data_IF_218676701597
#
_entry.id   IF_218676701597
#
_cell.length_a   1.000
_cell.length_b   1.000
_cell.length_c   1.000
_cell.angle_alpha   90.00
_cell.angle_beta   90.00
_cell.angle_gamma   90.00
#
_symmetry.space_group_name_H-M   'P 1'
#
loop_
_entity.id
_entity.type
_entity.pdbx_description
1 polymer ?
#
# COMPACT_ATOMS: atom_id res chain seq x y z
N UNK A 1 5.97 -9.95 2.01
CA UNK A 1 5.84 -8.77 1.98
C UNK A 1 4.41 -8.48 1.20
N UNK A 2 3.64 -8.27 2.36
CA UNK A 2 2.44 -7.20 1.73
C UNK A 2 2.95 -5.70 1.07
N UNK A 3 2.79 -5.19 -0.12
CA UNK A 3 2.68 -4.32 -0.86
C UNK A 3 1.48 -3.44 -0.99
N UNK A 4 2.12 -1.83 0.34
CA UNK A 4 0.88 -1.27 0.19
C UNK A 4 -0.11 -1.04 -0.80
N UNK A 5 -1.57 -0.26 -0.64
CA UNK A 5 -2.10 0.06 -1.70
C UNK A 5 -1.53 1.26 -2.76
N UNK A 6 -1.92 0.30 -4.52
CA UNK A 6 -1.20 1.46 -5.21
C UNK A 6 -2.40 2.61 -5.07
N UNK A 7 -1.54 4.01 -5.83
CA UNK A 7 -2.20 4.81 -5.75
C UNK A 7 -3.48 4.91 -6.81
N UNK A 8 -3.63 3.93 -7.60
CA UNK A 8 -4.46 3.34 -8.91
C UNK A 8 -5.52 2.81 -8.10
N UNK A 9 -5.03 1.85 -6.71
CA UNK A 9 -6.08 1.29 -6.34
C UNK A 9 -7.25 2.08 -4.97
N UNK A 10 -6.30 2.74 -4.55
CA UNK A 10 -6.61 4.00 -3.40
C UNK A 10 -7.64 5.25 -4.14
N UNK A 11 -7.07 5.62 -5.34
CA UNK A 11 -8.33 5.99 -6.46
C UNK A 11 -9.49 5.01 -6.36
N UNK A 12 -9.24 4.66 -6.92
CA UNK A 12 -10.53 3.19 -7.12
C UNK A 12 -11.30 2.84 -5.59
N UNK A 13 -11.16 2.89 -4.77
CA UNK A 13 -11.73 3.05 -3.20
C UNK A 13 -12.53 4.18 -3.04
N UNK A 14 -11.94 5.72 -3.30
CA UNK A 14 -12.81 6.48 -3.39
C UNK A 14 -13.37 7.35 -4.07
N UNK A 15 -13.33 6.27 -5.48
CA UNK A 15 -14.83 6.44 -6.65
C UNK A 15 -15.81 5.56 -6.07
N UNK A 16 -15.76 4.78 -5.58
CA UNK A 16 -16.00 3.62 -4.43
C UNK A 16 -17.15 4.56 -3.71
N UNK A 17 -16.29 4.94 -2.94
CA UNK A 17 -17.09 5.61 -1.60
C UNK A 17 -17.98 6.70 -2.08
N UNK A 18 -17.13 7.28 -3.08
CA UNK A 18 -18.34 8.91 -3.42
C UNK A 18 -19.47 7.99 -4.45
N UNK A 19 -19.47 6.95 -4.93
CA UNK A 19 -20.86 6.35 -4.88
C UNK A 19 -21.69 5.91 -3.98
N UNK A 20 -20.84 5.72 -3.00
CA UNK A 20 -22.10 5.12 -1.79
C UNK A 20 -22.31 6.67 -0.93
N UNK A 21 -21.49 7.73 -0.96
CA UNK A 21 -22.07 8.44 -0.49
C UNK A 21 -23.31 9.69 -1.12
N UNK A 22 -22.85 9.76 -2.34
CA UNK A 22 -23.60 10.30 -3.88
C UNK A 22 -24.89 10.05 -3.82
N UNK A 23 -24.42 8.19 -3.80
CA UNK A 23 -25.71 7.69 -4.51
C UNK A 23 -26.86 7.21 -3.55
N UNK A 24 -26.06 6.64 -2.16
CA UNK A 24 -26.78 6.01 -1.29
C UNK A 24 -26.95 6.29 -0.26
N UNK A 25 -26.40 7.90 -0.01
CA UNK A 25 -26.85 8.24 0.97
C UNK A 25 -26.04 7.95 2.31
N UNK A 26 -24.50 7.49 2.32
CA UNK A 26 -23.78 7.15 3.28
C UNK A 26 -23.24 8.39 3.61
N UNK A 27 -23.16 8.77 5.19
CA UNK A 27 -22.85 9.80 5.79
C UNK A 27 -21.04 9.42 6.19
N UNK A 28 -21.07 8.11 6.61
CA UNK A 28 -19.32 7.72 6.75
C UNK A 28 -18.92 6.15 6.29
N UNK A 29 -18.14 6.37 4.85
CA UNK A 29 -17.22 5.04 4.64
C UNK A 29 -15.90 4.90 4.67
N UNK A 30 -15.25 3.99 5.32
CA UNK A 30 -14.10 3.41 5.58
C UNK A 30 -13.66 2.65 4.60
N UNK A 31 -13.06 2.05 4.04
CA UNK A 31 -11.86 1.22 3.24
C UNK A 31 -10.67 0.39 4.25
N UNK A 32 -10.80 -0.52 5.06
CA UNK A 32 -9.82 -0.77 5.65
C UNK A 32 -9.03 -1.96 4.97
N UNK A 33 -7.67 -2.35 4.86
CA UNK A 33 -6.69 -3.05 4.23
C UNK A 33 -6.22 -4.22 5.15
N UNK A 34 -6.52 -5.28 5.17
CA UNK A 34 -4.82 -6.24 6.32
C UNK A 34 -3.92 -5.95 5.94
N UNK A 35 -3.26 -5.89 6.44
CA UNK A 35 -1.29 -6.15 6.58
C UNK A 35 -0.58 -7.90 7.03
N UNK A 36 -1.76 -8.31 7.02
CA UNK A 36 -1.36 -9.79 6.98
C UNK A 36 -2.72 -10.40 7.18
N UNK A 37 -3.02 -11.35 5.99
CA UNK A 37 -4.50 -12.44 6.17
C UNK A 37 -3.79 -14.10 6.58
N UNK A 38 -2.64 -13.69 6.99
CA UNK A 38 -1.63 -15.61 7.50
C UNK A 38 -1.57 -15.07 9.37
N UNK A 39 -1.39 -14.76 9.45
CA UNK A 39 -1.00 -14.30 11.21
C UNK A 39 -1.84 -14.49 11.67
N UNK A 40 -2.40 -15.66 12.51
CA UNK A 40 -3.82 -16.13 13.56
C UNK A 40 -3.30 -15.13 15.16
N UNK A 41 -3.44 -13.50 14.16
CA UNK A 41 -3.32 -12.74 15.45
C UNK A 41 -4.14 -11.94 14.73
N UNK A 42 -4.23 -10.82 16.03
CA UNK A 42 -4.99 -9.51 15.78
C UNK A 42 -4.72 -8.70 14.12
N UNK A 43 -5.35 -8.77 13.39
CA UNK A 43 -4.72 -8.01 12.08
C UNK A 43 -4.73 -6.83 11.97
N UNK A 44 -3.98 -6.09 11.77
CA UNK A 44 -3.58 -4.86 11.74
C UNK A 44 -4.39 -3.89 10.49
N UNK A 45 -5.44 -3.13 10.67
CA UNK A 45 -6.33 -2.68 9.84
C UNK A 45 -5.72 -1.14 9.68
N UNK A 46 -5.92 -1.05 8.36
CA UNK A 46 -4.86 0.23 7.77
C UNK A 46 -5.79 0.94 6.72
N UNK A 47 -6.34 2.24 7.23
CA UNK A 47 -7.72 2.88 6.39
C UNK A 47 -7.07 2.89 5.15
N UNK A 48 -7.48 2.90 4.17
CA UNK A 48 -6.75 3.15 2.69
C UNK A 48 -7.46 4.44 2.01
N UNK A 49 -9.02 4.86 2.31
CA UNK A 49 -10.09 5.80 1.57
C UNK A 49 -10.69 6.01 3.27
N UNK A 50 -11.08 6.83 3.06
CA UNK A 50 -12.55 7.29 3.73
C UNK A 50 -13.17 8.63 3.43
N UNK A 51 -14.28 8.75 3.82
CA UNK A 51 -15.41 9.68 3.69
C UNK A 51 -16.13 10.10 5.06
N UNK A 52 -16.05 11.44 5.64
CA UNK A 52 -15.46 12.60 4.94
C UNK A 52 -14.25 12.11 5.23
N UNK A 53 -12.92 12.88 4.55
CA UNK A 53 -11.45 12.54 4.53
C UNK A 53 -10.91 12.46 5.80
N UNK A 54 -11.75 13.29 6.84
CA UNK A 54 -10.90 13.31 8.20
C UNK A 54 -11.03 11.66 8.76
N UNK A 55 -11.63 10.57 8.38
CA UNK A 55 -11.79 9.57 9.04
C UNK A 55 -10.44 8.63 8.95
N UNK A 56 -10.16 9.09 7.90
CA UNK A 56 -8.64 8.08 7.22
C UNK A 56 -7.80 8.36 8.98
N UNK A 57 -8.02 9.40 9.77
CA UNK A 57 -6.68 9.72 10.82
C UNK A 57 -7.25 8.97 11.81
N UNK A 58 -8.58 8.22 11.78
CA UNK A 58 -9.60 7.70 13.24
C UNK A 58 -8.47 6.49 13.77
N UNK A 59 -8.53 6.82 14.84
CA UNK A 59 -8.02 5.55 15.32
C UNK A 59 -8.78 4.28 15.31
N UNK A 60 -8.38 3.38 15.27
CA UNK A 60 -9.14 1.86 15.10
C UNK A 60 -10.58 1.96 16.54
N UNK A 61 -9.89 2.29 17.62
CA UNK A 61 -11.34 2.34 18.35
C UNK A 61 -12.29 3.80 18.36
N UNK A 62 -11.68 4.73 17.62
CA UNK A 62 -12.84 5.50 17.53
C UNK A 62 -14.05 5.08 16.54
N UNK A 63 -13.34 4.21 15.31
CA UNK A 63 -14.21 3.78 14.78
C UNK A 63 -14.97 2.31 14.77
N UNK A 64 -14.34 2.18 16.24
CA UNK A 64 -15.35 1.06 17.01
C UNK A 64 -16.02 1.63 17.94
N UNK A 65 -16.27 2.59 18.80
CA UNK A 65 -16.97 3.25 19.09
C UNK A 65 -18.15 3.94 18.46
N UNK A 66 -17.86 4.46 16.93
CA UNK A 66 -18.76 5.16 16.52
C UNK A 66 -19.81 3.98 15.68
N UNK A 67 -19.65 2.75 15.38
CA UNK A 67 -19.93 1.37 15.32
C UNK A 67 -20.39 0.76 16.46
N UNK A 68 -20.15 0.69 17.36
CA UNK A 68 -20.90 0.20 18.66
C UNK A 68 -21.91 0.82 18.99
N UNK A 69 -22.20 2.07 19.16
CA UNK A 69 -22.95 2.72 19.49
C UNK A 69 -23.35 3.30 20.92
N UNK A 70 -22.20 2.96 21.94
CA UNK A 70 -21.83 3.09 23.21
C UNK A 70 -20.95 4.10 23.71
N UNK A 71 -21.77 5.20 24.19
CA UNK A 71 -21.43 6.67 24.24
C UNK A 71 -20.55 6.27 25.79
N UNK A 72 -19.40 6.34 25.65
CA UNK A 72 -18.71 6.40 27.36
C UNK A 72 -19.94 6.87 28.53
N UNK A 73 -20.68 6.25 29.18
CA UNK A 73 -20.72 7.21 30.51
C UNK A 73 -19.86 7.28 30.73
N UNK A 74 -19.58 8.85 30.96
CA UNK A 74 -19.19 9.61 31.89
C UNK A 74 -19.78 9.96 33.21
N UNK A 75 -19.36 9.91 34.48
CA UNK A 75 -19.97 10.02 35.32
C UNK A 75 -20.94 10.44 35.61
N UNK A 76 -22.35 9.79 35.99
CA UNK A 76 -23.51 10.14 35.89
C UNK A 76 -23.05 11.76 37.07
N UNK A 77 -23.79 12.73 37.00
CA UNK A 77 -23.76 13.81 37.98
C UNK A 77 -24.76 13.06 39.21
N UNK A 78 -23.88 13.44 40.27
CA UNK A 78 -24.67 12.84 41.86
C UNK A 78 -26.05 13.64 41.41
N UNK A 79 -27.12 12.38 41.11
CA UNK A 79 -28.31 12.65 41.79
C UNK A 79 -28.14 12.97 42.58
N UNK A 80 -28.76 14.53 43.33
CA UNK A 80 -29.09 14.68 44.33
C UNK A 80 -31.02 13.84 45.07
N UNK A 81 -30.47 13.07 45.98
CA UNK A 81 -31.67 12.28 46.39
C UNK A 81 -32.45 14.17 47.29
N UNK A 82 -33.85 13.30 46.97
CA UNK A 82 -35.07 14.35 47.61
C UNK A 82 -34.69 14.68 48.92
N UNK A 83 -34.71 15.87 49.65
CA UNK A 83 -34.80 15.96 50.94
C UNK A 83 -35.83 17.55 50.94
N UNK A 84 -36.38 17.19 51.27
CA UNK A 84 -37.90 17.66 51.80
C UNK A 84 -37.85 19.24 52.83
N UNK A 85 -38.92 19.92 51.86
CA UNK A 85 -39.55 21.17 53.14
C UNK A 85 -38.77 22.69 53.22
N UNK A 86 -39.47 23.64 52.83
CA UNK A 86 -41.09 24.15 52.97
C UNK A 86 -41.69 25.46 51.85
N UNK A 87 -42.58 25.90 52.14
CA UNK A 87 -43.44 26.78 51.70
C UNK A 87 -43.36 27.69 50.62
N UNK A 88 -44.40 27.73 49.69
CA UNK A 88 -44.63 28.77 48.94
C UNK A 88 -44.89 29.86 48.81
N UNK A 89 -45.60 30.77 48.40
CA UNK A 89 -45.59 31.30 46.60
C UNK A 89 -44.94 32.87 46.19
N UNK A 90 -45.13 33.33 45.71
CA UNK A 90 -45.79 34.63 45.16
C UNK A 90 -45.09 35.22 43.82
N UNK A 91 -45.92 36.02 43.01
CA UNK A 91 -46.45 37.14 41.68
C UNK A 91 -45.08 37.39 40.80
N UNK A 92 -45.83 36.97 39.65
CA UNK A 92 -45.22 37.67 38.36
C UNK A 92 -44.57 39.23 38.01
N UNK A 93 -44.44 39.77 36.76
CA UNK A 93 -43.19 39.80 35.89
C UNK A 93 -42.98 41.62 36.09
N UNK A 94 -41.87 42.04 35.75
CA UNK A 94 -41.69 43.42 34.69
C UNK A 94 -40.72 43.47 34.12
N UNK A 95 -40.61 44.54 32.92
CA UNK A 95 -39.41 45.54 32.52
C UNK A 95 -38.08 44.68 32.30
N UNK A 96 -38.26 44.74 31.23
CA UNK A 96 -37.70 45.88 29.94
C UNK A 96 -36.15 46.61 30.14
N UNK A 97 -34.94 46.45 28.44
CA UNK A 97 -34.36 47.09 28.39
C UNK A 97 -33.31 46.91 27.49
N UNK A 98 -32.66 46.64 26.62
CA UNK A 98 -32.02 46.78 25.51
C UNK A 98 -31.60 48.31 25.59
N UNK A 99 -30.08 48.53 25.78
CA UNK A 99 -29.57 48.51 24.18
C UNK A 99 -27.70 48.89 24.20
N UNK A 100 -27.64 48.22 23.01
CA UNK A 100 -26.73 48.87 22.34
C UNK A 100 -25.41 48.68 22.59
N UNK A 101 -24.91 48.09 21.81
CA UNK A 101 -22.95 48.37 20.71
C UNK A 101 -22.06 48.04 21.87
N UNK A 102 -21.42 46.37 20.92
CA UNK A 102 -20.44 46.35 20.09
C UNK A 102 -20.21 45.46 19.53
N UNK A 103 -20.46 45.36 18.12
CA UNK A 103 -19.98 44.07 17.38
C UNK A 103 -18.22 44.41 17.70
N UNK A 104 -17.54 42.95 17.64
CA UNK A 104 -16.32 42.80 17.75
C UNK A 104 -16.42 42.18 16.16
N UNK A 105 -15.98 42.05 14.99
CA UNK A 105 -15.96 40.80 14.15
C UNK A 105 -14.81 40.42 13.98
N UNK A 106 -14.65 39.09 13.92
CA UNK A 106 -13.18 37.85 13.89
C UNK A 106 -13.65 37.03 14.94
N UNK A 107 -14.26 35.89 14.29
CA UNK A 107 -12.97 34.82 14.32
C UNK A 107 -14.15 33.45 13.31
N UNK A 108 -13.55 33.24 12.09
CA UNK A 108 -13.49 32.20 11.41
C UNK A 108 -14.27 31.22 12.02
N UNK A 109 -15.46 31.12 10.81
CA UNK A 109 -16.34 29.69 10.67
C UNK A 109 -15.26 28.50 11.06
N UNK A 110 -15.15 27.92 12.05
CA UNK A 110 -14.52 26.83 11.99
C UNK A 110 -15.02 25.57 11.17
N UNK A 111 -13.88 25.17 10.85
CA UNK A 111 -13.89 23.74 10.36
C UNK A 111 -14.84 22.83 10.79
N UNK A 112 -16.23 22.52 10.77
CA UNK A 112 -16.94 21.96 10.97
C UNK A 112 -16.55 20.28 10.55
N UNK A 113 -15.92 20.08 11.73
CA UNK A 113 -15.62 18.68 12.76
C UNK A 113 -16.93 17.75 12.51
N UNK A 114 -17.01 17.13 11.99
CA UNK A 114 -18.36 16.14 12.25
C UNK A 114 -18.49 15.73 13.78
N UNK A 115 -19.69 16.35 14.33
CA UNK A 115 -19.62 15.90 15.58
C UNK A 115 -20.52 14.40 15.78
N UNK A 116 -19.54 13.85 16.39
CA UNK A 116 -20.11 11.99 16.43
C UNK A 116 -21.23 11.97 17.24
N UNK A 117 -22.19 11.89 16.41
CA UNK A 117 -23.86 11.91 16.93
C UNK A 117 -24.52 10.85 16.05
N UNK A 118 -25.03 9.49 16.18
CA UNK A 118 -26.11 8.88 15.36
C UNK A 118 -25.65 8.43 14.09
N UNK A 119 -24.74 7.87 13.83
CA UNK A 119 -24.90 6.29 12.77
C UNK A 119 -25.49 5.65 13.23
N UNK A 120 -26.94 5.39 12.88
CA UNK A 120 -27.80 4.30 13.20
C UNK A 120 -27.70 3.27 13.06
N UNK A 121 -27.31 3.18 11.17
CA UNK A 121 -28.03 2.26 10.24
C UNK A 121 -26.09 1.75 10.02
N UNK A 122 -25.62 1.13 10.47
CA UNK A 122 -23.94 0.75 10.07
C UNK A 122 -24.10 -0.90 8.72
N UNK A 123 -23.48 -0.58 8.14
CA UNK A 123 -22.61 -2.21 6.99
C UNK A 123 -21.71 -2.15 7.40
N UNK A 124 -21.26 -3.29 7.64
CA UNK A 124 -19.82 -3.88 7.96
C UNK A 124 -19.67 -5.42 7.05
N UNK A 125 -18.45 -5.10 5.64
CA UNK A 125 -18.56 -6.05 5.04
C UNK A 125 -17.35 -6.19 4.24
N UNK A 126 -16.76 -7.85 4.84
CA UNK A 126 -15.49 -8.10 4.95
C UNK A 126 -15.24 -8.00 3.14
N UNK A 127 -13.68 -7.57 2.66
CA UNK A 127 -13.39 -8.07 1.70
C UNK A 127 -12.42 -9.30 0.98
N UNK A 128 -13.68 -10.14 0.81
CA UNK A 128 -12.65 -11.76 0.72
C UNK A 128 -12.88 -11.88 -0.79
N UNK A 129 -12.25 -11.91 -1.09
CA UNK A 129 -12.17 -12.80 -2.39
C UNK A 129 -11.23 -13.92 -2.94
N UNK A 130 -11.64 -15.24 -3.47
CA UNK A 130 -11.17 -16.20 -3.38
C UNK A 130 -10.72 -16.99 -1.89
N UNK A 131 -11.18 -16.96 -0.93
CA UNK A 131 -11.08 -17.19 0.38
C UNK A 131 -9.82 -16.76 1.54
N UNK A 132 -9.26 -15.39 0.66
CA UNK A 132 -8.89 -14.76 1.13
C UNK A 132 -9.07 -13.82 1.57
N UNK A 133 -8.76 -13.33 3.59
CA UNK A 133 -9.58 -11.98 3.52
C UNK A 133 -8.53 -10.67 3.34
N UNK A 134 -8.97 -9.92 2.93
CA UNK A 134 -7.91 -8.31 2.33
C UNK A 134 -8.27 -7.36 3.04
N UNK A 135 -9.42 -7.12 4.03
CA UNK A 135 -9.85 -5.92 4.37
C UNK A 135 -11.15 -6.05 4.88
N UNK A 136 -11.88 -5.01 4.86
CA UNK A 136 -12.97 -4.41 5.73
C UNK A 136 -13.62 -3.10 5.01
N UNK A 137 -14.74 -2.98 4.62
CA UNK A 137 -15.61 -1.60 4.01
C UNK A 137 -16.60 -1.64 5.28
N UNK A 138 -15.89 -0.47 5.76
CA UNK A 138 -17.58 -0.01 7.14
C UNK A 138 -18.09 1.06 5.92
N UNK A 139 -19.26 1.07 6.00
CA UNK A 139 -20.43 2.43 6.00
C UNK A 139 -21.32 2.55 6.74
N UNK A 140 -21.42 3.45 6.73
CA UNK A 140 -22.92 3.82 7.75
C UNK A 140 -23.65 5.22 7.45
N UNK A 141 -24.99 5.35 7.37
CA UNK A 141 -25.65 6.31 7.63
C UNK A 141 -26.97 6.84 8.73
N UNK A 142 -27.12 7.97 8.53
CA UNK A 142 -27.44 8.55 9.65
C UNK A 142 -29.08 8.98 9.61
N UNK A 143 -29.92 8.56 8.04
CA UNK A 143 -31.27 8.98 7.74
C UNK A 143 -32.15 7.99 7.96
N UNK A 144 -31.76 7.09 7.68
CA UNK A 144 -32.61 5.71 7.55
C UNK A 144 -32.08 4.07 7.53
N UNK A 145 -33.14 2.85 7.24
CA UNK A 145 -32.63 1.85 7.13
C UNK A 145 -31.87 1.59 5.60
N UNK A 146 -31.20 0.69 5.56
CA UNK A 146 -30.54 0.09 4.14
C UNK A 146 -31.71 -0.86 3.72
N UNK A 147 -32.07 -0.25 2.57
CA UNK A 147 -32.97 -1.10 1.92
C UNK A 147 -32.04 -2.38 1.57
N UNK A 148 -32.85 -3.29 0.94
CA UNK A 148 -32.53 -4.82 0.22
C UNK A 148 -31.84 -4.55 -1.07
N UNK A 149 -31.99 -3.86 -1.70
CA UNK A 149 -31.27 -3.13 -2.71
C UNK A 149 -30.19 -2.34 -2.75
N UNK A 150 -30.33 -1.49 -1.72
CA UNK A 150 -29.02 -0.13 -1.29
C UNK A 150 -27.92 -1.36 -0.60
N UNK A 151 -28.27 -2.71 0.52
CA UNK A 151 -27.49 -3.31 1.10
C UNK A 151 -26.76 -4.43 -0.02
N UNK A 152 -27.29 -5.02 -1.56
CA UNK A 152 -27.00 -5.60 -2.56
C UNK A 152 -25.72 -4.66 -3.10
N UNK A 153 -26.35 -3.44 -3.39
CA UNK A 153 -25.10 -2.57 -3.45
C UNK A 153 -23.92 -2.49 -3.40
N UNK A 154 -23.97 -2.25 -1.56
CA UNK A 154 -22.98 -2.08 -0.74
C UNK A 154 -21.79 -3.46 -0.86
N UNK A 155 -22.52 -4.61 -0.95
CA UNK A 155 -22.18 -5.74 -0.99
C UNK A 155 -21.28 -6.18 -2.43
N UNK A 156 -22.23 -5.59 -3.44
CA UNK A 156 -21.21 -5.67 -5.14
C UNK A 156 -20.04 -4.74 -5.09
N UNK A 157 -20.06 -3.79 -4.46
CA UNK A 157 -19.05 -2.81 -3.92
C UNK A 157 -17.38 -3.55 -3.27
N UNK A 158 -18.11 -3.92 -1.83
CA UNK A 158 -17.16 -4.55 -1.06
C UNK A 158 -16.53 -5.77 -2.17
N UNK A 159 -17.16 -6.57 -2.94
CA UNK A 159 -16.93 -7.02 -4.03
C UNK A 159 -15.83 -7.19 -5.05
N UNK A 160 -16.43 -6.09 -5.70
CA UNK A 160 -15.34 -5.40 -6.58
C UNK A 160 -14.19 -4.80 -5.92
N UNK A 161 -13.84 -4.37 -4.59
CA UNK A 161 -13.17 -3.80 -4.01
C UNK A 161 -12.00 -4.83 -3.70
N UNK A 162 -12.50 -6.09 -3.08
CA UNK A 162 -11.96 -7.38 -2.89
C UNK A 162 -11.02 -7.82 -4.20
N UNK A 163 -11.72 -7.95 -5.27
CA UNK A 163 -11.15 -8.24 -6.62
C UNK A 163 -10.35 -7.35 -7.01
N UNK A 164 -10.39 -6.34 -6.90
CA UNK A 164 -9.76 -5.27 -7.87
C UNK A 164 -7.84 -5.05 -6.55
N UNK A 165 -8.68 -5.11 -4.82
CA UNK A 165 -6.92 -5.20 -4.21
C UNK A 165 -6.35 -6.35 -5.11
N UNK A 166 -6.61 -8.06 -5.11
CA UNK A 166 -5.93 -8.57 -5.24
C UNK A 166 -5.23 -8.77 -6.67
N UNK A 167 -5.93 -7.71 -7.91
CA UNK A 167 -5.12 -7.41 -9.14
C UNK A 167 -4.17 -6.41 -8.78
N UNK A 168 -4.44 -5.60 -7.93
CA UNK A 168 -3.33 -4.34 -7.35
C UNK A 168 -2.04 -5.62 -6.93
N UNK A 169 -2.33 -6.49 -6.21
CA UNK A 169 -1.38 -7.18 -5.63
C UNK A 169 -0.71 -8.16 -6.53
N UNK A 170 -1.10 -8.68 -7.52
CA UNK A 170 -1.03 -9.14 -8.59
C UNK A 170 0.09 -8.53 -9.60
N UNK A 171 0.05 -7.21 -10.01
CA UNK A 171 0.69 -6.40 -10.40
C UNK A 171 1.42 -5.70 -9.71
N UNK A 172 1.55 -5.14 -8.17
CA UNK A 172 3.05 -4.85 -7.86
C UNK A 172 3.68 -6.41 -7.41
N UNK A 173 3.18 -7.36 -7.25
CA UNK A 173 4.23 -8.30 -7.38
C UNK A 173 5.19 -8.89 -8.66
N UNK A 174 4.83 -8.67 -9.56
CA UNK A 174 5.34 -8.96 -11.46
C UNK A 174 6.10 -8.24 -11.14
N UNK A 175 5.65 -7.18 -10.94
CA UNK A 175 6.93 -5.77 -11.46
C UNK A 175 7.98 -5.96 -10.32
N UNK A 176 7.83 -5.98 -9.24
CA UNK A 176 8.98 -6.67 -8.24
C UNK A 176 9.79 -7.68 -8.57
N UNK A 177 9.20 -8.92 -9.34
CA UNK A 177 9.87 -10.14 -9.72
C UNK A 177 10.84 -9.65 -10.74
N UNK A 178 10.16 -8.55 -11.79
CA UNK A 178 10.37 -8.32 -13.05
C UNK A 178 12.09 -7.61 -12.34
N UNK A 179 11.84 -6.65 -11.73
CA UNK A 179 12.62 -5.88 -11.55
C UNK A 179 13.90 -6.30 -10.90
N UNK A 180 13.81 -7.16 -9.75
CA UNK A 180 14.44 -8.49 -9.43
C UNK A 180 15.50 -9.07 -10.16
N UNK A 181 14.60 -9.47 -11.15
CA UNK A 181 14.98 -10.67 -12.43
C UNK A 181 16.26 -9.37 -13.08
N UNK A 182 16.16 -8.27 -13.07
CA UNK A 182 17.08 -7.01 -14.52
C UNK A 182 18.08 -6.67 -13.55
N UNK A 183 17.52 -6.92 -12.51
CA UNK A 183 18.72 -6.54 -11.28
C UNK A 183 19.85 -7.26 -11.39
N UNK A 184 19.41 -8.98 -11.14
CA UNK A 184 20.26 -10.03 -10.70
C UNK A 184 20.72 -10.54 -12.59
N UNK A 185 20.32 -10.45 -14.07
CA UNK A 185 20.95 -10.37 -14.72
C UNK A 185 21.78 -8.83 -15.30
N UNK A 186 21.85 -8.11 -15.26
CA UNK A 186 22.83 -6.99 -15.04
C UNK A 186 23.82 -7.33 -14.27
N UNK A 187 24.04 -8.12 -12.97
CA UNK A 187 24.81 -8.40 -12.23
C UNK A 187 25.75 -9.63 -12.76
N UNK A 188 25.39 -10.53 -13.56
CA UNK A 188 25.49 -11.72 -14.55
C UNK A 188 26.20 -11.40 -15.59
N UNK A 189 25.86 -10.25 -16.37
CA UNK A 189 26.30 -9.38 -17.26
C UNK A 189 27.80 -8.67 -16.85
N UNK A 190 27.96 -7.64 -15.85
CA UNK A 190 29.06 -7.55 -15.65
C UNK A 190 30.07 -8.42 -15.00
N UNK A 191 29.53 -9.32 -14.02
CA UNK A 191 30.48 -10.30 -13.79
C UNK A 191 31.12 -10.81 -14.76
N UNK A 192 30.33 -11.63 -16.00
CA UNK A 192 30.84 -12.25 -16.84
C UNK A 192 31.77 -11.11 -18.16
N UNK A 193 31.41 -10.30 -18.26
CA UNK A 193 32.17 -8.87 -18.94
C UNK A 193 33.66 -8.83 -18.04
N UNK A 194 33.49 -8.95 -16.78
CA UNK A 194 34.91 -9.05 -15.97
C UNK A 194 35.74 -10.21 -15.93
N UNK A 195 34.85 -11.01 -16.42
CA UNK A 195 35.67 -12.52 -16.62
C UNK A 195 36.48 -12.77 -18.00
N UNK A 196 35.10 -12.44 -18.87
CA UNK A 196 36.04 -12.33 -20.13
C UNK A 196 37.06 -11.49 -20.47
N UNK A 197 37.12 -10.14 -19.57
CA UNK A 197 38.20 -9.16 -19.97
C UNK A 197 39.47 -9.60 -19.30
N UNK A 198 39.31 -10.73 -17.95
CA UNK A 198 40.39 -11.02 -16.89
C UNK A 198 40.92 -12.20 -17.70
N UNK A 199 40.61 -13.19 -18.54
CA UNK A 199 40.67 -14.38 -19.18
C UNK A 199 41.36 -13.38 -20.74
N UNK A 200 41.06 -12.88 -21.47
CA UNK A 200 41.76 -12.00 -22.20
C UNK A 200 43.35 -11.76 -22.23
N UNK A 201 42.93 -11.20 -21.01
CA UNK A 201 44.95 -11.13 -20.65
C UNK A 201 46.09 -12.37 -19.79
N UNK A 202 45.70 -12.99 -19.78
CA UNK A 202 46.32 -14.13 -19.46
C UNK A 202 46.41 -15.15 -20.96
N UNK A 203 45.45 -15.23 -21.47
CA UNK A 203 45.46 -15.99 -22.80
C UNK A 203 46.18 -14.71 -24.39
N UNK A 204 46.65 -13.71 -24.35
CA UNK A 204 46.99 -12.77 -24.93
C UNK A 204 49.01 -13.11 -24.45
N UNK A 205 48.83 -13.30 -23.01
CA UNK A 205 50.02 -13.56 -22.25
C UNK A 205 50.63 -14.81 -22.59
N UNK A 206 49.69 -15.65 -23.28
CA UNK A 206 50.29 -16.98 -23.56
C UNK A 206 50.45 -17.38 -24.83
N UNK A 207 49.86 -16.50 -25.82
CA UNK A 207 50.22 -15.77 -27.22
C UNK A 207 51.63 -15.31 -27.23
N UNK A 208 51.92 -14.35 -26.62
CA UNK A 208 53.36 -13.89 -26.78
C UNK A 208 54.58 -14.61 -26.48
N UNK A 209 54.27 -15.43 -24.94
CA UNK A 209 55.13 -16.00 -24.63
C UNK A 209 55.47 -17.35 -25.80
N UNK A 210 54.22 -18.48 -26.41
CA UNK A 210 54.56 -18.85 -27.36
C UNK A 210 54.96 -18.31 -28.77
N UNK A 211 54.93 -17.22 -29.14
CA UNK A 211 55.63 -16.34 -30.50
C UNK A 211 56.90 -16.39 -29.98
N UNK A 212 57.14 -15.85 -28.96
CA UNK A 212 58.83 -15.82 -27.86
C UNK A 212 59.56 -16.90 -28.07
N UNK A 213 58.83 -18.29 -27.66
CA UNK A 213 59.08 -19.56 -28.52
C UNK A 213 59.88 -20.07 -29.25
N UNK A 214 58.82 -20.15 -30.45
CA UNK A 214 58.59 -20.33 -31.56
C UNK A 214 59.33 -19.29 -32.57
N UNK A 215 60.45 -18.20 -31.62
CA UNK A 215 61.62 -17.65 -32.43
C UNK A 215 62.78 -17.82 -31.95
N UNK A 216 62.74 -18.74 -30.81
CA UNK A 216 63.72 -19.09 -30.07
C UNK A 216 64.39 -20.74 -29.86
N UNK A 217 63.19 -21.36 -30.69
CA UNK A 217 63.74 -22.42 -30.43
C UNK A 217 64.10 -23.32 -32.35
N UNK A 218 64.80 -23.64 -32.70
CA UNK A 218 65.63 -24.44 -33.82
C UNK A 218 64.16 -24.89 -34.91
N UNK A 219 64.23 -24.89 -35.56
CA UNK A 219 62.72 -25.53 -36.78
C UNK A 219 62.80 -27.15 -36.73
N UNK A 220 64.40 -27.37 -36.44
CA UNK A 220 64.13 -29.07 -36.23
C UNK A 220 64.48 -29.95 -35.30
N UNK A 221 64.03 -28.86 -34.05
CA UNK A 221 63.79 -29.49 -32.85
C UNK A 221 62.18 -29.86 -32.96
N UNK A 222 62.03 -31.01 -31.92
CA UNK A 222 60.52 -31.36 -31.46
C UNK A 222 59.82 -30.31 -30.61
N UNK A 223 60.15 -29.68 -29.93
CA UNK A 223 59.84 -28.23 -29.22
C UNK A 223 59.15 -26.98 -30.11
N UNK A 224 59.81 -27.07 -31.51
CA UNK A 224 59.19 -26.25 -32.37
C UNK A 224 57.86 -26.63 -32.60
N UNK A 225 57.31 -27.40 -32.77
CA UNK A 225 56.19 -28.06 -32.83
C UNK A 225 55.43 -28.07 -32.08
N UNK A 226 55.46 -28.33 -30.46
CA UNK A 226 55.27 -28.11 -29.46
C UNK A 226 54.77 -25.86 -29.44
N UNK A 227 55.45 -25.49 -29.34
CA UNK A 227 55.39 -23.46 -29.43
C UNK A 227 54.70 -23.27 -30.77
N UNK A 228 54.63 -23.97 -31.73
CA UNK A 228 53.66 -23.68 -33.11
C UNK A 228 51.76 -24.05 -32.35
N UNK A 229 52.08 -25.17 -31.81
CA UNK A 229 50.53 -25.51 -31.06
C UNK A 229 50.10 -24.76 -29.81
N UNK A 230 50.73 -23.99 -29.18
CA UNK A 230 50.86 -23.27 -28.34
C UNK A 230 50.10 -22.45 -28.69
N UNK A 231 50.58 -21.71 -30.05
CA UNK A 231 50.26 -20.12 -30.53
C UNK A 231 48.64 -20.39 -31.14
N UNK A 232 48.59 -21.64 -31.73
CA UNK A 232 47.64 -21.95 -32.91
C UNK A 232 46.33 -22.24 -31.74
N UNK A 233 46.46 -23.01 -31.00
CA UNK A 233 45.78 -23.10 -29.97
C UNK A 233 45.16 -21.75 -29.05
N UNK A 234 46.06 -20.61 -28.32
CA UNK A 234 45.45 -19.64 -28.07
C UNK A 234 45.18 -18.92 -28.94
N UNK A 235 45.59 -18.83 -30.47
CA UNK A 235 44.62 -18.52 -31.02
C UNK A 235 43.38 -18.80 -31.26
N UNK A 236 43.15 -19.56 -31.89
CA UNK A 236 42.03 -20.68 -31.67
C UNK A 236 41.16 -20.14 -30.03
N UNK A 237 41.52 -20.09 -28.86
CA UNK A 237 40.91 -19.96 -27.90
C UNK A 237 40.46 -18.07 -28.18
N UNK A 238 41.44 -17.44 -28.48
CA UNK A 238 40.93 -15.70 -28.70
C UNK A 238 39.56 -15.62 -29.71
N UNK A 239 39.68 -16.43 -30.68
CA UNK A 239 38.46 -16.75 -31.89
C UNK A 239 37.29 -16.90 -30.97
N UNK A 240 37.46 -18.01 -30.40
CA UNK A 240 36.42 -18.44 -29.53
C UNK A 240 35.54 -16.84 -28.32
N UNK A 241 36.18 -16.48 -27.61
CA UNK A 241 36.13 -16.01 -26.86
C UNK A 241 34.96 -14.31 -27.29
N UNK A 242 35.82 -14.44 -28.73
CA UNK A 242 35.21 -13.07 -29.31
C UNK A 242 33.28 -13.83 -29.99
N UNK A 243 33.41 -14.63 -30.11
CA UNK A 243 32.50 -15.41 -30.13
C UNK A 243 31.36 -15.46 -28.79
N UNK A 244 31.95 -15.82 -27.94
CA UNK A 244 31.53 -15.72 -26.23
C UNK A 244 30.86 -13.96 -26.46
N UNK A 245 31.45 -12.99 -25.97
CA UNK A 245 31.25 -11.58 -26.37
C UNK A 245 30.23 -11.28 -26.98
N UNK A 246 29.85 -11.56 -28.37
CA UNK A 246 28.70 -11.32 -29.45
C UNK A 246 27.06 -11.69 -29.00
N UNK A 247 27.62 -12.91 -27.87
CA UNK A 247 26.10 -13.86 -27.78
C UNK A 247 26.17 -13.28 -26.12
N UNK A 248 26.83 -12.60 -25.46
CA UNK A 248 26.54 -12.27 -23.85
C UNK A 248 26.08 -10.77 -24.31
N UNK A 249 26.17 -10.01 -25.53
CA UNK A 249 25.66 -8.79 -25.87
C UNK A 249 24.65 -8.81 -26.09
N UNK A 250 23.75 -9.49 -26.62
CA UNK A 250 22.48 -10.01 -27.05
C UNK A 250 21.29 -10.02 -26.17
#
# INVERSE_FOLDING_TARGET
>A
MLMPASPEFVSLCQAQIAMLTQGLGAALSVVYLTDDPTAGGDADLVPVAAYPEAAVDWSQEQILRLLSGSQPHGPLPPQRLLGNAERSPVLYPDFLEDPAASAEPGKTAAEQRPEPGLYSQKIVLPLVYEGMMMGLLVTARSDCLWGEQERSQVEHVAQTLAIARLLDQRTQWTEFELHQRQVLQSRQRDQMDDLLHQFRNPLTAVRTFGKLLLRRVEPEDENHTVAEGIVRESDRLQDLLLQFDEVIDL
#
